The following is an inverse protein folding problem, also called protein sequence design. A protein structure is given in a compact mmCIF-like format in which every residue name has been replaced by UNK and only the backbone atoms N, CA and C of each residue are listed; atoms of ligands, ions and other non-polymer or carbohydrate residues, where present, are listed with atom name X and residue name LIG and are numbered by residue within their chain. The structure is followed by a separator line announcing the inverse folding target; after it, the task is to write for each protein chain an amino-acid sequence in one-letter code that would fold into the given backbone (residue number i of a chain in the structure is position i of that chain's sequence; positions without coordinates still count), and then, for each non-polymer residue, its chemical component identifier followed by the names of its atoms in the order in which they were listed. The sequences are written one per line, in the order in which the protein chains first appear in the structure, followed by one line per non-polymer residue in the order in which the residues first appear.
data_IF_145579701698
#
_entry.id   IF_145579701698
#
_cell.length_a   1.000
_cell.length_b   1.000
_cell.length_c   1.000
_cell.angle_alpha   90.00
_cell.angle_beta   90.00
_cell.angle_gamma   90.00
#
_symmetry.space_group_name_H-M   'P 1'
#
loop_
_entity.id
_entity.type
_entity.pdbx_description
1 polymer ?
#
# COMPACT_ATOMS: atom_id res chain seq x y z
N UNK A 1 28.38 -14.80 -0.39
CA UNK A 1 27.11 -15.06 -0.56
C UNK A 1 25.92 -14.33 0.53
N UNK A 2 24.93 -13.49 -0.07
CA UNK A 2 24.02 -12.99 0.52
C UNK A 2 23.45 -14.21 1.33
N UNK A 3 22.62 -13.99 3.06
CA UNK A 3 22.24 -15.45 3.36
C UNK A 3 20.52 -15.42 2.49
N UNK A 4 20.51 -16.39 1.85
CA UNK A 4 19.47 -17.39 1.66
C UNK A 4 18.23 -16.50 2.70
N UNK A 5 18.53 -16.18 3.97
CA UNK A 5 17.27 -16.39 4.91
C UNK A 5 16.40 -14.99 4.84
N UNK A 6 17.51 -14.12 4.32
CA UNK A 6 16.54 -12.90 4.62
C UNK A 6 15.22 -12.70 3.07
N UNK A 7 15.32 -13.04 1.86
CA UNK A 7 14.97 -13.14 0.73
C UNK A 7 14.12 -14.26 1.12
N UNK A 8 13.92 -15.40 1.61
CA UNK A 8 13.09 -16.29 2.07
C UNK A 8 11.84 -15.55 3.29
N UNK A 9 12.79 -15.15 4.10
CA UNK A 9 11.65 -14.31 5.27
C UNK A 9 10.90 -13.25 4.95
N UNK A 10 11.59 -12.53 3.88
CA UNK A 10 10.72 -11.61 3.27
C UNK A 10 9.57 -12.08 2.11
N UNK A 11 9.65 -13.45 1.68
CA UNK A 11 8.56 -13.81 0.89
C UNK A 11 7.56 -14.27 1.79
N UNK A 12 8.13 -14.87 3.04
CA UNK A 12 7.20 -15.16 4.35
C UNK A 12 6.21 -14.50 4.87
N UNK A 13 6.91 -13.07 5.10
CA UNK A 13 6.33 -11.82 5.59
C UNK A 13 5.26 -11.40 4.30
N UNK A 14 5.50 -11.24 3.30
CA UNK A 14 4.55 -11.28 1.79
C UNK A 14 3.15 -12.02 2.31
N UNK A 15 3.65 -13.34 2.32
CA UNK A 15 2.32 -14.35 2.38
C UNK A 15 1.86 -13.85 3.34
N UNK A 16 2.09 -13.99 4.59
CA UNK A 16 1.51 -13.60 5.75
C UNK A 16 0.74 -12.26 6.06
N UNK A 17 1.31 -11.23 5.33
CA UNK A 17 0.71 -10.21 5.52
C UNK A 17 -0.78 -10.09 4.48
N UNK A 18 -0.50 -10.71 3.00
CA UNK A 18 -1.74 -11.35 2.32
C UNK A 18 -2.51 -11.95 3.08
N UNK A 19 -2.43 -12.87 4.00
CA UNK A 19 -3.74 -13.67 3.97
C UNK A 19 -3.67 -12.75 5.26
N UNK A 20 -3.20 -12.08 5.86
CA UNK A 20 -4.33 -11.48 7.33
C UNK A 20 -5.29 -10.11 6.47
N UNK A 21 -4.71 -9.50 5.45
CA UNK A 21 -5.52 -8.85 4.38
C UNK A 21 -7.16 -9.82 3.87
N UNK A 22 -6.83 -11.13 3.64
CA UNK A 22 -7.83 -11.80 2.87
C UNK A 22 -8.92 -11.79 4.04
N UNK A 23 -8.78 -11.78 5.27
CA UNK A 23 -9.24 -12.85 6.59
C UNK A 23 -10.00 -11.79 6.86
N UNK A 24 -10.21 -10.25 6.81
CA UNK A 24 -10.34 -9.74 6.98
C UNK A 24 -11.32 -9.16 6.20
N UNK A 25 -11.21 -9.32 4.38
CA UNK A 25 -12.54 -9.08 3.67
C UNK A 25 -13.26 -10.14 3.68
N UNK A 26 -12.83 -11.68 4.54
CA UNK A 26 -13.65 -12.89 4.54
C UNK A 26 -14.95 -12.58 5.44
N UNK A 27 -13.82 -11.84 6.82
CA UNK A 27 -14.84 -11.15 7.88
C UNK A 27 -15.91 -9.97 7.29
N UNK A 28 -15.71 -9.20 6.84
CA UNK A 28 -16.94 -8.70 5.95
C UNK A 28 -17.55 -9.59 5.78
N UNK A 29 -17.70 -10.40 4.88
CA UNK A 29 -18.55 -11.29 4.00
C UNK A 29 -19.68 -11.86 4.82
N UNK A 30 -18.64 -12.89 5.58
CA UNK A 30 -19.03 -13.97 6.83
C UNK A 30 -20.19 -12.36 7.87
N UNK A 31 -19.99 -11.39 8.16
CA UNK A 31 -20.80 -10.36 8.62
C UNK A 31 -22.37 -10.15 7.72
N UNK A 32 -22.03 -9.84 6.82
CA UNK A 32 -23.27 -9.68 5.92
C UNK A 32 -24.28 -10.68 5.23
N UNK A 33 -23.12 -11.99 5.34
CA UNK A 33 -24.53 -13.27 5.47
C UNK A 33 -24.88 -13.73 6.46
N UNK A 34 -24.43 -12.86 8.28
CA UNK A 34 -25.04 -12.94 9.39
C UNK A 34 -24.51 -14.49 10.17
N UNK A 35 -23.01 -14.70 9.23
CA UNK A 35 -22.14 -15.82 10.56
C UNK A 35 -21.66 -14.91 11.18
N UNK A 36 -21.79 -14.73 12.33
CA UNK A 36 -20.99 -13.74 13.51
C UNK A 36 -20.16 -14.53 13.98
N UNK A 37 -20.21 -15.60 14.32
CA UNK A 37 -18.93 -16.38 14.65
C UNK A 37 -17.84 -16.51 13.97
N UNK A 38 -18.08 -17.24 12.28
CA UNK A 38 -17.38 -17.27 11.75
C UNK A 38 -16.65 -16.15 11.63
N UNK A 39 -17.24 -14.26 11.55
CA UNK A 39 -16.62 -13.27 10.86
C UNK A 39 -15.75 -12.98 12.68
N UNK A 40 -15.79 -13.21 13.62
CA UNK A 40 -15.24 -13.12 14.92
C UNK A 40 -13.96 -13.55 14.52
N UNK A 41 -14.33 -15.08 14.41
CA UNK A 41 -13.05 -15.87 13.66
C UNK A 41 -12.17 -15.46 13.03
N UNK A 42 -12.63 -15.14 11.74
CA UNK A 42 -11.80 -14.48 10.39
C UNK A 42 -11.11 -13.47 10.98
N UNK A 43 -11.66 -12.30 12.09
CA UNK A 43 -11.28 -11.02 12.68
C UNK A 43 -9.94 -11.50 13.55
N UNK A 44 -10.21 -12.24 14.09
CA UNK A 44 -9.36 -12.74 15.59
C UNK A 44 -8.18 -13.87 14.56
N UNK A 45 -8.45 -14.21 13.26
CA UNK A 45 -6.84 -15.29 12.64
C UNK A 45 -6.04 -13.96 11.56
N UNK A 46 -7.23 -12.83 11.53
CA UNK A 46 -6.15 -12.07 10.61
C UNK A 46 -5.57 -11.29 11.61
N UNK A 47 -5.88 -10.73 12.61
CA UNK A 47 -4.90 -10.07 13.99
C UNK A 47 -3.79 -11.09 14.00
N UNK A 48 -4.34 -11.83 14.58
CA UNK A 48 -2.95 -13.22 15.00
C UNK A 48 -2.03 -13.34 14.04
N UNK A 49 -2.14 -12.92 12.85
CA UNK A 49 -1.27 -13.27 10.67
C UNK A 49 -0.74 -11.58 11.19
N UNK A 50 -1.41 -10.90 11.80
CA UNK A 50 -0.88 -9.26 11.46
C UNK A 50 0.15 -9.06 12.55
N UNK A 51 0.36 -9.43 13.72
CA UNK A 51 1.28 -9.92 14.65
C UNK A 51 2.26 -10.75 14.25
N UNK A 52 2.38 -11.91 13.88
CA UNK A 52 2.97 -12.67 13.06
C UNK A 52 4.10 -11.69 12.43
N UNK A 53 3.21 -11.18 11.48
CA UNK A 53 4.21 -10.20 9.90
C UNK A 53 4.86 -9.13 10.66
N UNK A 54 4.45 -8.68 11.87
CA UNK A 54 5.06 -7.62 12.33
C UNK A 54 5.93 -8.15 12.83
N UNK A 55 6.62 -9.59 13.96
CA UNK A 55 7.56 -10.36 14.47
C UNK A 55 8.80 -10.53 13.12
N UNK A 56 8.23 -11.04 12.20
CA UNK A 56 8.65 -11.23 10.92
C UNK A 56 9.52 -10.03 9.97
N UNK A 57 9.00 -8.32 10.20
CA UNK A 57 9.46 -7.58 9.86
C UNK A 57 10.73 -6.65 10.71
N UNK A 58 10.27 -7.15 12.44
CA UNK A 58 11.35 -7.18 12.67
C UNK A 58 12.51 -7.65 12.88
N UNK A 59 12.44 -8.85 12.52
CA UNK A 59 13.64 -9.73 12.28
C UNK A 59 14.42 -9.55 11.12
N UNK A 60 13.41 -9.17 10.02
CA UNK A 60 14.44 -8.76 8.59
C UNK A 60 15.07 -7.54 8.84
N UNK A 61 14.41 -6.37 9.66
CA UNK A 61 15.38 -5.29 9.33
C UNK A 61 16.79 -5.22 9.77
N UNK A 62 17.43 -6.68 10.42
CA UNK A 62 18.74 -6.78 10.67
C UNK A 62 18.89 -7.68 9.88
N UNK A 63 18.83 -8.15 9.01
CA UNK A 63 19.29 -8.97 7.62
C UNK A 63 18.57 -8.36 6.19
N UNK A 64 18.24 -6.98 6.14
CA UNK A 64 18.05 -6.93 4.74
C UNK A 64 19.54 -6.57 3.85
N UNK A 65 19.37 -7.41 2.49
CA UNK A 65 20.87 -6.40 2.24
C UNK A 65 20.71 -5.65 1.54
N UNK A 66 21.88 -4.51 1.78
CA UNK A 66 21.66 -3.09 1.01
C UNK A 66 22.19 -3.21 -0.30
N UNK A 67 22.63 -4.17 -0.65
CA UNK A 67 23.56 -4.01 -2.00
C UNK A 67 22.07 -4.29 -2.98
N UNK A 68 20.70 -4.67 -2.79
CA UNK A 68 20.05 -4.48 -3.71
C UNK A 68 19.21 -2.99 -4.06
N UNK A 69 19.16 -2.74 -6.02
CA UNK A 69 18.48 -1.85 -5.86
C UNK A 69 17.13 -1.70 -6.17
N UNK A 70 16.63 -1.87 -4.79
CA UNK A 70 15.22 -1.53 -4.06
C UNK A 70 14.56 -0.32 -4.89
N UNK A 71 14.93 0.64 -5.23
CA UNK A 71 14.41 1.40 -6.00
C UNK A 71 13.86 1.22 -7.26
N UNK A 72 14.82 0.63 -8.23
CA UNK A 72 13.94 0.31 -9.71
C UNK A 72 12.92 -1.25 -9.52
N UNK A 73 13.22 -1.74 -8.53
CA UNK A 73 12.13 -2.69 -8.60
C UNK A 73 10.38 -2.06 -8.11
N UNK A 74 10.70 -0.89 -6.94
CA UNK A 74 9.82 -0.64 -6.24
C UNK A 74 9.03 0.52 -7.41
N UNK A 75 9.77 1.15 -8.46
CA UNK A 75 8.93 2.01 -9.16
C UNK A 75 8.80 1.63 -10.54
N UNK A 76 9.73 0.53 -11.22
CA UNK A 76 9.57 0.07 -12.42
C UNK A 76 9.20 -1.08 -12.78
N UNK A 77 8.83 -1.83 -11.10
CA UNK A 77 8.15 -3.21 -11.50
C UNK A 77 7.19 -3.12 -10.65
N UNK A 78 7.06 -2.67 -9.65
CA UNK A 78 5.77 -2.77 -8.07
C UNK A 78 4.64 -1.83 -8.64
N UNK A 79 4.92 -0.50 -8.94
CA UNK A 79 3.96 0.55 -9.44
C UNK A 79 3.85 0.61 -10.59
N UNK A 80 4.08 -0.30 -11.78
CA UNK A 80 3.24 -0.65 -13.11
C UNK A 80 2.09 -1.86 -12.75
N UNK A 81 2.70 -2.56 -12.09
CA UNK A 81 1.71 -4.16 -11.33
C UNK A 81 0.68 -3.09 -11.12
N UNK A 82 0.70 -2.32 -9.88
CA UNK A 82 -0.12 -2.24 -9.13
C UNK A 82 -1.08 -1.14 -10.41
N UNK A 83 -0.66 -0.56 -10.80
CA UNK A 83 -1.37 0.77 -12.21
C UNK A 83 -1.79 -0.38 -12.88
N UNK A 84 -1.51 -1.57 -13.02
CA UNK A 84 -2.04 -2.21 -14.28
C UNK A 84 -3.31 -3.24 -13.23
N UNK A 85 -2.94 -3.28 -12.53
CA UNK A 85 -4.40 -3.92 -11.44
C UNK A 85 -5.69 -3.21 -11.01
N UNK A 86 -4.96 -1.48 -10.64
CA UNK A 86 -5.77 -0.40 -11.17
C UNK A 86 -6.95 -0.22 -12.86
N UNK A 87 -6.48 -0.54 -13.56
CA UNK A 87 -6.78 -0.18 -14.76
C UNK A 87 -7.90 -1.23 -15.45
N UNK A 88 -7.11 -2.62 -15.08
CA UNK A 88 -7.89 -3.97 -15.32
C UNK A 88 -9.42 -4.24 -13.92
N UNK A 89 -9.21 -3.30 -13.06
CA UNK A 89 -10.61 -3.12 -11.90
C UNK A 89 -11.24 -2.16 -12.63
N UNK A 90 -10.71 -0.67 -12.92
CA UNK A 90 -11.47 0.24 -14.14
C UNK A 90 -12.41 -0.68 -15.38
N UNK A 91 -11.86 -0.98 -15.94
CA UNK A 91 -12.57 -1.71 -17.40
C UNK A 91 -13.49 -2.56 -16.82
N UNK A 92 -13.59 -3.33 -15.64
CA UNK A 92 -14.93 -3.87 -15.34
C UNK A 92 -15.53 -3.32 -14.73
N UNK A 93 -15.32 -2.77 -14.04
CA UNK A 93 -16.47 -1.43 -13.48
C UNK A 93 -17.11 -0.41 -14.33
N UNK A 94 -16.78 -0.24 -15.36
CA UNK A 94 -17.07 0.65 -16.72
C UNK A 94 -18.16 -0.31 -17.43
N UNK A 95 -17.41 -1.58 -17.40
CA UNK A 95 -18.61 -2.47 -18.30
C UNK A 95 -19.89 -3.04 -17.97
N UNK A 96 -19.66 -3.49 -16.20
CA UNK A 96 -20.61 -3.64 -15.52
C UNK A 96 -21.88 -2.25 -15.49
N UNK A 97 -21.34 -0.81 -15.90
CA UNK A 97 -21.75 0.53 -15.36
C UNK A 97 -21.58 1.01 -13.72
N UNK A 98 -20.55 0.45 -12.66
CA UNK A 98 -20.72 0.99 -11.73
C UNK A 98 -19.84 1.80 -11.53
N UNK A 99 -20.49 3.53 -11.62
CA UNK A 99 -20.05 4.54 -11.61
C UNK A 99 -19.56 4.99 -10.21
N UNK A 100 -19.87 4.63 -9.14
CA UNK A 100 -19.56 4.67 -7.82
C UNK A 100 -18.01 3.98 -7.84
N UNK A 101 -18.11 2.79 -8.12
CA UNK A 101 -16.49 2.14 -8.23
C UNK A 101 -15.61 2.55 -9.20
N UNK A 102 -15.97 3.01 -10.12
CA UNK A 102 -14.79 4.03 -11.70
C UNK A 102 -14.46 4.87 -11.33
N UNK A 103 -15.44 6.00 -9.89
CA UNK A 103 -15.02 6.90 -9.36
C UNK A 103 -13.18 7.06 -8.16
N UNK A 104 -14.19 5.72 -7.75
CA UNK A 104 -13.01 5.21 -6.50
C UNK A 104 -11.68 4.97 -6.98
N UNK A 105 -11.64 3.45 -7.87
CA UNK A 105 -10.46 3.28 -8.48
C UNK A 105 -9.85 4.71 -9.66
N UNK A 106 -10.64 5.65 -10.24
CA UNK A 106 -10.11 6.32 -11.12
C UNK A 106 -9.08 7.05 -9.70
N UNK A 107 -9.55 7.45 -8.63
CA UNK A 107 -8.83 8.72 -7.53
C UNK A 107 -7.56 7.94 -7.43
N UNK A 108 -8.11 6.42 -6.61
CA UNK A 108 -6.84 5.61 -6.38
C UNK A 108 -5.56 5.48 -7.13
N UNK A 109 -5.90 5.51 -8.25
CA UNK A 109 -5.22 5.30 -9.70
C UNK A 109 -4.08 6.27 -9.96
N UNK A 110 -5.26 7.44 -9.80
CA UNK A 110 -4.18 9.15 -9.69
C UNK A 110 -3.01 9.06 -8.71
N UNK A 111 -3.61 8.85 -7.51
CA UNK A 111 -2.58 8.24 -6.33
C UNK A 111 -1.51 7.93 -6.56
N UNK A 112 -1.65 6.95 -6.76
CA UNK A 112 -0.70 6.14 -7.49
C UNK A 112 0.24 6.07 -8.41
N UNK A 113 -0.50 6.62 -8.98
CA UNK A 113 0.68 7.41 -10.65
C UNK A 113 1.69 8.62 -10.12
N UNK A 114 0.70 9.02 -9.34
CA UNK A 114 1.93 10.20 -8.77
C UNK A 114 3.10 9.65 -7.95
N UNK A 115 3.37 8.22 -7.86
CA UNK A 115 4.37 7.92 -7.23
C UNK A 115 5.58 7.93 -7.94
N UNK A 116 5.40 7.46 -9.01
CA UNK A 116 6.12 7.56 -10.38
C UNK A 116 6.96 9.18 -10.11
N UNK A 117 6.69 10.32 -9.50
CA UNK A 117 7.21 11.50 -9.57
C UNK A 117 8.30 11.59 -8.32
N UNK A 118 8.23 10.44 -7.52
CA UNK A 118 9.30 10.95 -6.72
C UNK A 118 10.98 9.58 -6.99
N UNK A 119 10.97 9.35 -8.39
CA UNK A 119 12.22 8.57 -8.41
C UNK A 119 12.52 9.16 -10.04
N UNK A 120 13.64 9.49 -9.89
CA UNK A 120 14.36 10.21 -11.06
C UNK A 120 15.09 8.84 -11.69
N UNK A 121 14.55 8.04 -12.59
CA UNK A 121 15.06 7.10 -13.67
C UNK A 121 16.38 7.09 -14.03
N UNK A 122 16.54 8.24 -14.80
CA UNK A 122 18.05 9.03 -15.25
C UNK A 122 19.31 8.65 -14.62
N UNK A 123 18.64 8.82 -12.96
CA UNK A 123 19.97 9.13 -12.12
C UNK A 123 19.89 7.83 -10.96
N UNK A 124 18.66 6.79 -11.07
CA UNK A 124 18.78 5.92 -10.00
C UNK A 124 18.37 5.96 -8.52
N UNK A 125 17.64 7.19 -8.59
CA UNK A 125 17.55 7.95 -7.16
C UNK A 125 16.26 8.54 -6.63
N UNK A 126 15.99 9.10 -5.30
CA UNK A 126 14.71 9.43 -5.08
C UNK A 126 14.75 10.97 -5.84
N UNK A 127 13.81 11.46 -5.88
CA UNK A 127 13.71 12.93 -6.40
C UNK A 127 13.09 14.09 -5.38
N UNK A 128 13.80 13.77 -4.26
CA UNK A 128 13.47 14.59 -3.14
C UNK A 128 14.22 14.59 -1.83
N UNK A 129 14.05 16.05 -1.56
CA UNK A 129 15.48 16.23 -0.52
C UNK A 129 15.58 15.15 1.13
N UNK A 130 16.31 15.42 1.64
CA UNK A 130 16.62 14.48 2.21
C UNK A 130 16.12 14.51 3.68
N UNK A 131 15.55 15.50 4.27
CA UNK A 131 14.10 16.49 4.89
C UNK A 131 13.22 16.88 4.95
N UNK A 132 12.68 16.32 3.56
CA UNK A 132 11.40 16.41 2.70
C UNK A 132 10.10 15.18 3.58
N UNK A 133 9.31 16.25 4.20
CA UNK A 133 8.17 15.78 5.21
C UNK A 133 6.89 15.67 3.92
N UNK A 134 6.62 14.64 4.20
CA UNK A 134 5.26 13.93 3.74
C UNK A 134 3.76 13.79 4.29
N UNK A 135 2.83 13.76 3.41
CA UNK A 135 1.68 13.53 4.01
C UNK A 135 0.56 12.94 2.90
N UNK A 136 0.08 11.97 3.88
CA UNK A 136 -1.18 11.36 3.32
C UNK A 136 -2.32 11.42 3.38
N UNK A 137 -3.23 11.64 2.24
CA UNK A 137 -4.50 11.31 1.88
C UNK A 137 -5.20 10.41 2.49
N UNK A 138 -5.81 10.24 3.73
CA UNK A 138 -5.91 8.77 4.40
C UNK A 138 -7.07 8.05 3.35
N UNK A 139 -7.89 8.87 2.95
CA UNK A 139 -9.17 8.43 1.58
C UNK A 139 -8.57 7.87 0.62
N UNK A 140 -7.61 8.31 -0.06
CA UNK A 140 -7.18 7.77 -1.80
C UNK A 140 -5.83 7.75 -1.64
N UNK A 141 -4.93 8.03 -0.70
CA UNK A 141 -3.26 7.52 -0.83
C UNK A 141 -2.88 8.63 -1.45
N UNK A 142 -2.96 9.95 -1.65
CA UNK A 142 -2.24 10.82 -2.45
C UNK A 142 -1.54 11.20 -1.60
N UNK A 143 -0.05 11.32 -2.10
CA UNK A 143 0.97 12.02 -1.18
C UNK A 143 1.79 13.05 -1.66
N UNK A 144 1.82 14.09 -0.46
CA UNK A 144 2.06 15.30 -1.15
C UNK A 144 3.17 15.08 -0.02
N UNK A 145 4.32 16.75 -1.18
CA UNK A 145 5.37 16.88 -0.14
C UNK A 145 4.91 18.26 0.33
N UNK A 146 6.38 18.40 1.56
CA UNK A 146 6.77 19.78 2.25
C UNK A 146 5.51 20.48 2.83
N UNK A 147 4.03 20.58 2.49
CA UNK A 147 2.87 20.84 3.57
C UNK A 147 1.32 19.88 2.97
N UNK A 148 0.90 19.73 3.82
CA UNK A 148 -0.68 19.62 3.36
C UNK A 148 -1.46 20.49 2.68
N UNK A 149 -1.73 19.62 1.75
CA UNK A 149 -2.67 20.83 0.86
C UNK A 149 -4.08 20.89 1.40
N UNK A 150 -5.02 22.31 1.27
CA UNK A 150 -6.20 22.60 1.87
C UNK A 150 -6.95 21.79 1.40
N UNK A 151 -6.89 20.90 0.31
CA UNK A 151 -7.98 19.76 -0.47
C UNK A 151 -7.13 18.88 -1.09
N UNK A 152 -7.08 17.48 -1.06
CA UNK A 152 -6.62 16.51 -1.88
C UNK A 152 -6.83 17.00 -2.96
N UNK A 153 -6.06 16.83 -3.63
CA UNK A 153 -6.25 17.18 -5.35
C UNK A 153 -6.85 16.26 -6.04
N UNK A 154 -6.97 14.96 -5.50
CA UNK A 154 -6.90 13.91 -5.94
C UNK A 154 -8.67 13.60 -6.16
N UNK A 155 -8.91 13.55 -4.57
CA UNK A 155 -10.33 13.41 -3.97
C UNK A 155 -10.88 14.39 -3.28
N UNK A 156 -10.58 15.78 -3.38
CA UNK A 156 -11.14 16.43 -2.65
C UNK A 156 -11.45 16.83 -1.15
N UNK A 157 -10.87 15.24 -0.27
CA UNK A 157 -11.32 15.99 1.01
C UNK A 157 -10.05 17.22 1.43
N UNK A 158 -11.25 17.54 2.89
CA UNK A 158 -10.26 18.23 3.62
C UNK A 158 -8.81 18.50 3.72
N UNK A 159 -8.00 19.18 4.25
CA UNK A 159 -6.39 19.35 4.48
C UNK A 159 -6.08 19.14 6.26
N UNK A 160 -7.55 19.11 6.68
CA UNK A 160 -7.27 19.08 7.84
C UNK A 160 -6.96 17.17 8.05
N UNK A 161 -7.69 16.58 7.54
CA UNK A 161 -7.91 15.18 7.51
C UNK A 161 -6.35 14.40 6.95
N UNK A 162 -5.63 14.84 6.09
CA UNK A 162 -4.26 14.65 5.55
C UNK A 162 -3.27 14.80 6.73
N UNK A 163 -2.64 13.38 6.70
CA UNK A 163 -1.59 13.36 7.72
C UNK A 163 -0.65 13.47 7.37
N UNK A 164 0.27 13.91 8.13
CA UNK A 164 1.97 13.82 8.29
C UNK A 164 2.67 12.42 8.16
N UNK A 165 3.35 12.19 7.46
CA UNK A 165 3.65 10.49 7.89
C UNK A 165 5.00 10.69 8.78
N UNK A 166 5.05 10.32 9.88
CA UNK A 166 5.86 10.74 10.99
C UNK A 166 6.71 9.29 10.77
N UNK A 167 7.77 9.77 10.67
CA UNK A 167 9.00 8.47 10.58
C UNK A 167 9.91 8.77 11.87
N UNK A 168 10.11 7.87 12.44
CA UNK A 168 11.37 7.37 13.65
C UNK A 168 12.44 7.04 12.66
N UNK A 169 13.12 7.42 11.67
CA UNK A 169 14.11 7.12 10.82
C UNK A 169 15.58 6.76 11.55
#
# INVERSE_FOLDING_TARGET
MPSDDGTAMALVFSVVKRAAARKRIYAVRARKLGRRAEARLLEALGASEEAQARRLFNNLRGRIDLSENFLATIFDEELAEVLAGYESQLESARATGNSALVSVLTQLRKAEARLSSFYDRQRGRVAVADDEHYFVCPFCGYLATGKAPERCPVCGAAGESIREVAGDF
#
